data_IF_764050848551
#
_entry.id   IF_764050848551
#
_cell.length_a   1.000
_cell.length_b   1.000
_cell.length_c   1.000
_cell.angle_alpha   90.00
_cell.angle_beta   90.00
_cell.angle_gamma   90.00
#
_symmetry.space_group_name_H-M   'P 1'
#
loop_
_entity.id
_entity.type
_entity.pdbx_description
1 polymer ?
#
# COMPACT_ATOMS: atom_id res chain seq x y z
N UNK A 1 -17.45 23.99 12.38
CA UNK A 1 -17.11 22.50 13.49
C UNK A 1 -15.83 22.42 13.13
N UNK A 2 -15.17 22.59 14.32
CA UNK A 2 -13.43 22.58 15.01
C UNK A 2 -12.90 21.22 14.89
N UNK A 3 -11.88 20.98 14.37
CA UNK A 3 -10.77 19.73 14.11
C UNK A 3 -10.23 19.84 15.57
N UNK A 4 -10.65 18.58 16.48
CA UNK A 4 -9.77 18.83 18.16
C UNK A 4 -8.70 18.43 17.50
N UNK A 5 -7.39 19.14 17.50
CA UNK A 5 -6.04 18.52 17.40
C UNK A 5 -5.12 18.34 18.93
N UNK A 6 -5.57 17.26 19.37
CA UNK A 6 -5.13 16.72 20.51
C UNK A 6 -3.82 15.63 20.08
N UNK A 7 -2.76 15.80 19.40
CA UNK A 7 -2.10 15.14 18.92
C UNK A 7 -1.39 15.34 17.57
N UNK A 8 -1.63 16.65 17.19
CA UNK A 8 -1.35 16.95 15.36
C UNK A 8 -1.86 15.76 14.36
N UNK A 9 -3.01 14.58 15.11
CA UNK A 9 -3.61 13.49 13.71
C UNK A 9 -4.53 14.78 13.46
N UNK A 10 -4.90 14.19 12.15
CA UNK A 10 -6.44 15.11 11.63
C UNK A 10 -7.51 14.01 11.69
N UNK A 11 -8.73 14.31 12.47
CA UNK A 11 -9.82 13.61 12.85
C UNK A 11 -10.77 13.75 11.36
N UNK A 12 -11.20 12.75 10.76
CA UNK A 12 -12.20 13.33 9.45
C UNK A 12 -13.42 12.64 10.23
N UNK A 13 -15.14 13.10 9.63
CA UNK A 13 -15.96 12.81 9.77
C UNK A 13 -16.58 11.34 8.51
N UNK A 14 -16.03 11.15 7.92
CA UNK A 14 -16.14 9.96 7.26
C UNK A 14 -15.11 8.96 6.81
N UNK A 15 -14.78 8.18 6.51
CA UNK A 15 -13.71 7.50 5.43
C UNK A 15 -13.65 8.16 4.33
N UNK A 16 -14.99 8.93 3.69
CA UNK A 16 -14.52 8.98 2.43
C UNK A 16 -13.58 10.22 1.94
N UNK A 17 -14.22 11.26 3.43
CA UNK A 17 -13.57 12.55 3.76
C UNK A 17 -12.12 12.06 4.16
N UNK A 18 -11.52 10.98 4.44
CA UNK A 18 -10.40 10.58 4.85
C UNK A 18 -9.61 10.17 3.50
N UNK A 19 -10.30 9.29 2.67
CA UNK A 19 -9.47 9.12 1.51
C UNK A 19 -9.40 9.95 0.18
N UNK A 20 -10.27 10.66 0.75
CA UNK A 20 -10.17 11.99 -0.11
C UNK A 20 -8.32 12.84 -0.12
N UNK A 21 -7.68 12.51 1.21
CA UNK A 21 -6.67 13.38 1.82
C UNK A 21 -5.64 12.21 0.70
N UNK A 22 -5.85 11.24 0.35
CA UNK A 22 -5.00 10.32 -0.09
C UNK A 22 -5.06 10.49 -1.92
N UNK A 23 -5.15 11.15 -2.43
CA UNK A 23 -5.89 11.31 -4.22
C UNK A 23 -4.49 10.24 -5.10
N UNK A 24 -3.64 10.22 -4.37
CA UNK A 24 -2.07 9.42 -5.04
C UNK A 24 -2.15 7.81 -4.61
N UNK A 25 -3.35 7.64 -4.16
CA UNK A 25 -3.75 5.97 -4.07
C UNK A 25 -4.46 5.30 -5.37
N UNK A 26 -3.96 4.66 -5.43
CA UNK A 26 -4.71 3.84 -6.98
C UNK A 26 -6.06 3.73 -6.63
N UNK A 27 -6.80 3.74 -8.01
CA UNK A 27 -8.69 3.60 -7.46
C UNK A 27 -9.24 2.64 -7.39
N UNK A 28 -8.33 1.17 -7.50
CA UNK A 28 -8.64 0.01 -7.19
C UNK A 28 -8.63 -0.50 -5.98
N UNK A 29 -7.03 0.54 -5.78
CA UNK A 29 -7.60 -0.07 -3.99
C UNK A 29 -8.03 1.34 -2.97
N UNK A 30 -9.11 2.02 -3.72
CA UNK A 30 -9.62 2.71 -3.25
C UNK A 30 -10.89 1.95 -3.17
N UNK A 31 -11.57 1.32 -4.18
CA UNK A 31 -12.62 0.52 -4.75
C UNK A 31 -12.85 -0.76 -3.55
N UNK A 32 -11.11 -1.61 -3.34
CA UNK A 32 -11.18 -2.66 -2.40
C UNK A 32 -11.07 -2.20 -1.01
N UNK A 33 -10.59 -0.93 -0.50
CA UNK A 33 -11.02 -0.33 0.67
C UNK A 33 -12.54 -0.39 0.92
N UNK A 34 -13.34 0.19 -0.33
CA UNK A 34 -14.64 0.77 -0.09
C UNK A 34 -15.50 -1.01 0.25
N UNK A 35 -15.01 -1.84 -0.51
CA UNK A 35 -15.64 -3.18 -0.55
C UNK A 35 -15.68 -3.56 1.05
N UNK A 36 -14.06 -4.16 1.68
CA UNK A 36 -13.79 -4.50 2.83
C UNK A 36 -14.53 -3.78 4.20
N UNK A 37 -14.53 -2.69 3.94
CA UNK A 37 -15.06 -1.77 5.29
C UNK A 37 -16.63 -1.36 4.80
N UNK A 38 -17.32 -1.59 3.62
CA UNK A 38 -18.69 -1.57 3.42
C UNK A 38 -20.13 -1.95 4.51
N UNK A 39 -18.97 -2.95 5.23
CA UNK A 39 -20.03 -3.29 6.31
C UNK A 39 -19.86 -3.12 8.24
N UNK A 40 -18.83 -2.24 8.01
CA UNK A 40 -18.27 -1.86 9.24
C UNK A 40 -19.07 -0.88 9.81
N UNK A 41 -19.08 -0.63 11.01
CA UNK A 41 -19.73 0.28 11.78
C UNK A 41 -18.72 1.36 12.00
N UNK A 42 -18.47 2.34 11.76
CA UNK A 42 -17.06 3.27 11.53
C UNK A 42 -17.59 4.03 12.22
N UNK A 43 -17.06 3.97 13.98
CA UNK A 43 -17.17 5.21 14.74
C UNK A 43 -16.27 6.02 14.64
N UNK A 44 -15.12 6.46 14.43
CA UNK A 44 -14.11 7.25 14.22
C UNK A 44 -12.93 7.01 13.16
N UNK A 45 -12.46 8.29 12.59
CA UNK A 45 -11.75 8.03 11.45
C UNK A 45 -10.57 9.35 11.26
N UNK A 46 -9.10 8.99 11.90
CA UNK A 46 -8.21 9.97 11.73
C UNK A 46 -7.07 9.57 10.75
N UNK A 47 -6.15 10.48 10.22
CA UNK A 47 -5.01 10.29 10.03
C UNK A 47 -3.91 11.09 10.65
N UNK A 48 -2.79 10.50 11.09
CA UNK A 48 -1.52 10.64 12.07
C UNK A 48 -1.35 11.73 10.84
N UNK A 49 -0.44 12.92 11.64
CA UNK A 49 0.93 13.60 10.91
C UNK A 49 1.29 13.20 9.50
N UNK A 50 1.81 12.27 9.80
CA UNK A 50 2.84 11.55 9.14
C UNK A 50 2.26 11.10 7.50
N UNK A 51 0.43 11.09 7.64
CA UNK A 51 -0.23 10.68 6.57
C UNK A 51 0.22 9.27 5.62
N UNK A 52 0.84 8.27 6.32
CA UNK A 52 1.02 7.06 5.81
C UNK A 52 -0.37 6.21 5.97
N UNK A 53 -1.19 6.35 6.67
CA UNK A 53 -1.92 5.78 6.63
C UNK A 53 -3.71 6.65 7.20
N UNK A 54 -5.28 5.39 6.94
CA UNK A 54 -5.89 5.89 7.99
C UNK A 54 -6.45 5.20 8.98
N UNK A 55 -6.81 5.74 10.22
CA UNK A 55 -6.92 4.55 11.23
C UNK A 55 -8.34 4.74 11.65
N UNK A 56 -8.89 3.51 11.47
CA UNK A 56 -10.13 3.61 11.95
C UNK A 56 -10.94 3.09 13.45
N UNK A 57 -11.76 3.61 14.29
CA UNK A 57 -12.17 2.75 15.10
C UNK A 57 -13.48 2.05 14.81
N UNK A 58 -13.74 0.88 14.61
CA UNK A 58 -15.10 0.25 14.46
C UNK A 58 -15.37 -0.72 15.56
N UNK A 59 -16.84 -0.10 15.84
CA UNK A 59 -17.91 -1.04 16.88
C UNK A 59 -17.36 -2.47 16.64
N UNK A 60 -17.45 -3.29 17.99
CA UNK A 60 -17.17 -4.14 17.96
C UNK A 60 -15.76 -4.88 18.38
N UNK A 61 -14.69 -3.80 17.48
CA UNK A 61 -13.18 -4.18 17.28
C UNK A 61 -12.61 -3.53 18.57
N UNK A 62 -11.85 -4.85 19.16
CA UNK A 62 -11.08 -3.67 20.05
C UNK A 62 -9.65 -3.32 19.89
N UNK A 63 -9.17 -3.03 18.76
CA UNK A 63 -7.83 -2.82 18.22
C UNK A 63 -8.31 -1.39 17.15
N UNK A 64 -7.71 -0.61 16.62
CA UNK A 64 -7.86 -0.04 15.43
C UNK A 64 -7.50 -0.65 14.50
N UNK A 65 -8.45 -0.53 13.22
CA UNK A 65 -8.21 -0.93 11.76
C UNK A 65 -7.19 0.15 11.11
N UNK A 66 -5.97 -0.55 10.25
CA UNK A 66 -5.31 0.55 9.72
C UNK A 66 -5.54 0.53 8.02
N UNK A 67 -5.67 0.92 7.70
CA UNK A 67 -5.96 1.17 5.99
C UNK A 67 -4.62 1.94 5.51
N UNK A 68 -3.66 1.72 4.75
CA UNK A 68 -2.47 1.82 4.24
C UNK A 68 -2.13 2.13 2.85
N UNK A 69 -1.43 2.26 1.59
CA UNK A 69 -0.99 2.04 0.61
C UNK A 69 -0.72 0.31 0.37
N UNK A 70 -1.69 -0.05 -0.36
CA UNK A 70 -1.34 -1.46 -0.36
C UNK A 70 -1.73 -2.82 0.59
N UNK A 71 -2.27 -2.59 2.03
CA UNK A 71 -2.61 -3.34 2.79
C UNK A 71 -4.25 -2.50 4.08
N UNK A 72 -5.12 -3.63 4.37
CA UNK A 72 -5.52 -2.68 5.58
C UNK A 72 -4.96 -4.02 6.73
N UNK A 73 -5.14 -3.80 7.88
CA UNK A 73 -4.59 -4.13 9.07
C UNK A 73 -5.60 -4.35 10.11
N UNK A 74 -5.73 -5.73 10.67
CA UNK A 74 -6.29 -5.00 12.35
C UNK A 74 -8.14 -5.78 11.89
N UNK A 75 -8.35 -6.38 10.54
CA UNK A 75 -9.99 -6.31 10.93
C UNK A 75 -9.83 -7.98 11.38
N UNK A 76 -11.19 -8.72 11.83
CA UNK A 76 -11.44 -9.50 12.28
C UNK A 76 -11.74 -10.64 11.24
N UNK A 77 -11.77 -11.67 11.31
CA UNK A 77 -12.04 -12.87 10.54
C UNK A 77 -13.62 -12.90 11.41
N UNK A 78 -14.41 -13.78 10.36
CA UNK A 78 -15.34 -14.63 10.90
C UNK A 78 -15.23 -15.85 12.38
N UNK A 79 -14.19 -15.95 12.39
CA UNK A 79 -13.30 -16.70 13.86
C UNK A 79 -13.24 -15.59 14.88
N UNK A 80 -13.25 -14.35 14.50
CA UNK A 80 -12.88 -13.28 15.71
C UNK A 80 -11.23 -12.92 15.45
N UNK A 81 -10.48 -13.64 15.09
CA UNK A 81 -9.45 -13.74 14.58
C UNK A 81 -8.52 -12.08 13.81
N UNK A 82 -7.81 -11.63 14.16
CA UNK A 82 -7.21 -9.97 13.53
C UNK A 82 -6.63 -10.76 12.17
N UNK A 83 -6.44 -10.15 11.19
CA UNK A 83 -6.15 -10.24 9.97
C UNK A 83 -5.78 -9.35 9.31
N UNK A 84 -4.59 -9.48 8.65
CA UNK A 84 -3.72 -8.10 6.91
C UNK A 84 -4.83 -8.74 5.93
N UNK A 85 -5.19 -7.56 5.20
CA UNK A 85 -5.75 -8.16 4.12
C UNK A 85 -5.13 -7.08 3.00
N UNK A 86 -4.11 -7.67 2.03
CA UNK A 86 -3.35 -7.10 0.55
C UNK A 86 -4.33 -6.48 -0.29
N UNK A 87 -4.13 -5.57 -0.64
CA UNK A 87 -4.82 -4.48 -1.76
C UNK A 87 -4.31 -4.22 -2.73
N UNK A 88 -4.86 -4.79 -3.68
CA UNK A 88 -4.30 -4.05 -5.36
C UNK A 88 -3.58 -2.99 -5.04
N UNK A 89 -2.63 -3.30 -5.50
CA UNK A 89 -1.18 -2.10 -6.21
C UNK A 89 -1.20 -2.47 -7.59
N UNK A 90 -1.24 -1.17 -8.24
CA UNK A 90 -0.90 -1.59 -9.55
C UNK A 90 0.43 -1.91 -10.09
N UNK A 91 1.37 -3.06 -9.89
CA UNK A 91 2.58 -4.02 -10.85
C UNK A 91 2.46 -4.11 -11.57
N UNK A 92 1.85 -3.01 -13.05
CA UNK A 92 1.85 -3.44 -14.17
C UNK A 92 3.15 -3.23 -14.53
N UNK A 93 4.67 -2.92 -13.45
CA UNK A 93 5.54 -2.38 -13.89
C UNK A 93 6.66 -3.32 -12.94
N UNK A 94 6.58 -4.09 -12.45
CA UNK A 94 7.14 -5.09 -11.16
C UNK A 94 6.25 -6.23 -11.03
N UNK A 95 7.48 -7.55 -11.29
CA UNK A 95 9.07 -7.38 -11.76
C UNK A 95 9.85 -7.29 -10.56
N UNK A 96 8.98 -7.14 -9.04
CA UNK A 96 9.89 -6.80 -7.84
C UNK A 96 9.43 -8.17 -6.96
N UNK A 97 9.86 -8.83 -7.67
CA UNK A 97 10.81 -9.93 -6.66
C UNK A 97 11.62 -9.44 -5.91
N UNK A 98 12.73 -9.51 -4.85
CA UNK A 98 13.75 -9.44 -4.28
C UNK A 98 14.63 -10.15 -5.51
N UNK A 99 14.91 -9.75 -6.29
CA UNK A 99 15.99 -10.06 -7.48
C UNK A 99 17.11 -9.48 -6.93
N UNK A 100 18.02 -10.55 -6.31
CA UNK A 100 19.51 -9.70 -6.06
C UNK A 100 19.95 -9.75 -7.94
N UNK A 101 19.71 -8.36 -8.53
CA UNK A 101 20.29 -8.18 -9.82
C UNK A 101 21.59 -7.97 -9.53
N UNK A 102 22.68 -9.26 -9.08
CA UNK A 102 23.51 -9.10 -9.85
C UNK A 102 23.34 -9.05 -10.95
N UNK A 103 23.57 -8.35 -12.01
CA UNK A 103 24.21 -8.80 -13.38
C UNK A 103 24.39 -10.58 -13.56
N UNK A 104 23.99 -11.42 -14.22
CA UNK A 104 24.80 -12.87 -14.09
C UNK A 104 24.93 -12.87 -15.57
N UNK A 105 25.34 -11.69 -16.04
CA UNK A 105 26.34 -11.59 -17.33
C UNK A 105 26.79 -10.06 -16.86
N UNK A 106 28.20 -10.03 -17.53
CA UNK A 106 28.69 -9.00 -17.52
C UNK A 106 28.49 -8.13 -18.92
N UNK A 107 28.82 -6.49 -18.68
CA UNK A 107 28.65 -5.77 -19.91
C UNK A 107 29.52 -5.67 -21.06
N UNK A 108 28.95 -5.56 -21.74
CA UNK A 108 30.45 -5.65 -23.55
C UNK A 108 31.69 -3.64 -22.62
N UNK A 109 32.73 -3.96 -22.32
CA UNK A 109 33.13 -2.79 -21.79
C UNK A 109 33.16 -1.48 -22.99
N UNK A 110 32.89 -1.72 -24.22
CA UNK A 110 33.06 -1.19 -25.58
C UNK A 110 31.19 -0.61 -25.84
N UNK A 111 30.55 -1.21 -26.02
CA UNK A 111 29.46 -0.83 -26.10
C UNK A 111 27.96 -0.51 -24.89
N UNK A 112 28.68 -1.23 -23.90
CA UNK A 112 27.50 -1.68 -22.52
C UNK A 112 26.60 -2.38 -22.74
N UNK A 113 26.38 -3.57 -23.86
CA UNK A 113 25.20 -4.57 -24.14
C UNK A 113 26.19 -5.70 -23.11
N UNK A 114 24.96 -6.22 -22.48
CA UNK A 114 25.24 -7.45 -21.94
C UNK A 114 25.48 -8.87 -22.91
N UNK A 115 26.84 -9.40 -22.22
CA UNK A 115 26.97 -10.43 -22.94
C UNK A 115 26.65 -11.45 -22.98
N UNK A 116 26.66 -12.49 -23.96
CA UNK A 116 26.03 -13.73 -23.54
C UNK A 116 26.71 -14.40 -23.37
N UNK A 117 26.57 -15.52 -22.39
CA UNK A 117 26.88 -16.69 -22.01
C UNK A 117 28.85 -17.08 -22.48
N UNK A 118 28.44 -16.85 -23.89
CA UNK A 118 30.09 -17.01 -24.57
C UNK A 118 31.05 -15.79 -24.12
N UNK A 119 30.63 -14.99 -23.59
CA UNK A 119 31.50 -13.72 -22.91
C UNK A 119 31.98 -12.62 -24.47
N UNK A 120 31.50 -13.14 -25.37
CA UNK A 120 31.39 -12.13 -27.03
C UNK A 120 30.65 -11.15 -27.08
N UNK A 121 30.49 -10.37 -27.55
CA UNK A 121 29.68 -9.34 -27.83
C UNK A 121 29.63 -9.38 -29.26
N UNK A 122 28.49 -9.98 -29.94
CA UNK A 122 28.08 -10.23 -31.13
C UNK A 122 27.81 -8.84 -31.98
N UNK A 123 28.09 -8.07 -31.34
CA UNK A 123 27.86 -6.46 -32.30
C UNK A 123 29.25 -5.89 -32.11
N UNK A 124 30.13 -6.32 -31.59
CA UNK A 124 31.63 -5.69 -31.40
C UNK A 124 32.90 -6.61 -31.49
N UNK A 125 32.43 -8.06 -31.72
CA UNK A 125 33.39 -8.91 -32.02
C UNK A 125 34.24 -8.91 -30.95
#
# INVERSE_FOLDING_TARGET
MSNLDVGGRREYATLEEALRAFPWWPAENLEAIRGHLSRLQIQSVHVPPSGGYIGLRVDGFERMVYVAFGYIDGLKTETGELTWVELPVNRIREGGYWQDHRPSADPCLVCGLLLPISGVCDECG
#
